data_IF_964668553800
#
_entry.id   IF_964668553800
#
_cell.length_a   1.000
_cell.length_b   1.000
_cell.length_c   1.000
_cell.angle_alpha   90.00
_cell.angle_beta   90.00
_cell.angle_gamma   90.00
#
_symmetry.space_group_name_H-M   'P 1'
#
loop_
_entity.id
_entity.type
_entity.pdbx_description
1 polymer ?
#
# COMPACT_ATOMS: atom_id res chain seq x y z
N UNK A 1 -21.35 58.35 -3.39
CA UNK A 1 -20.36 57.35 -3.17
C UNK A 1 -20.39 56.27 -2.16
N UNK A 2 -20.86 56.60 -0.88
CA UNK A 2 -21.00 55.46 0.08
C UNK A 2 -20.99 54.25 -0.34
N UNK A 3 -22.58 53.91 -0.92
CA UNK A 3 -23.00 52.80 -1.44
C UNK A 3 -22.27 52.38 -2.75
N UNK A 4 -21.24 53.24 -3.61
CA UNK A 4 -20.60 52.77 -4.44
C UNK A 4 -19.54 51.80 -3.97
N UNK A 5 -18.48 52.12 -2.88
CA UNK A 5 -17.96 52.04 -1.92
C UNK A 5 -17.98 50.03 -1.86
N UNK A 6 -18.86 49.96 -1.47
CA UNK A 6 -20.14 48.91 -0.65
C UNK A 6 -19.73 48.05 -1.79
N UNK A 7 -20.10 48.37 -3.31
CA UNK A 7 -20.27 47.17 -4.07
C UNK A 7 -19.10 46.74 -4.22
N UNK A 8 -18.00 47.72 -4.93
CA UNK A 8 -16.62 47.64 -5.06
C UNK A 8 -16.19 46.66 -4.16
N UNK A 9 -16.41 47.26 -2.88
CA UNK A 9 -15.47 45.77 -1.70
C UNK A 9 -16.45 44.28 -1.73
N UNK A 10 -17.06 44.28 -2.22
CA UNK A 10 -18.23 42.83 -2.10
C UNK A 10 -17.95 42.10 -3.31
N UNK A 11 -17.43 42.88 -4.53
CA UNK A 11 -17.33 42.12 -6.14
C UNK A 11 -16.25 41.97 -5.52
N UNK A 12 -14.84 42.89 -5.11
CA UNK A 12 -13.14 42.18 -4.55
C UNK A 12 -13.26 41.20 -3.85
N UNK A 13 -13.94 40.92 -3.09
CA UNK A 13 -14.35 39.94 -2.49
C UNK A 13 -14.61 38.29 -2.86
N UNK A 14 -15.88 38.53 -3.37
CA UNK A 14 -16.09 37.53 -4.49
C UNK A 14 -15.49 36.96 -5.52
N UNK A 15 -14.25 37.80 -5.76
CA UNK A 15 -13.46 37.69 -6.95
C UNK A 15 -12.23 36.92 -6.37
N UNK A 16 -11.79 37.53 -4.99
CA UNK A 16 -10.56 37.11 -4.49
C UNK A 16 -11.12 35.40 -4.13
N UNK A 17 -12.30 35.24 -3.30
CA UNK A 17 -12.97 33.82 -2.57
C UNK A 17 -13.26 32.65 -4.22
N UNK A 18 -13.53 33.51 -5.55
CA UNK A 18 -14.10 33.08 -6.30
C UNK A 18 -12.25 32.05 -6.78
N UNK A 19 -11.69 33.22 -7.28
CA UNK A 19 -10.45 33.04 -7.61
C UNK A 19 -9.52 31.55 -6.47
N UNK A 20 -9.75 31.95 -5.31
CA UNK A 20 -8.85 30.51 -4.69
C UNK A 20 -9.78 29.34 -5.05
N UNK A 21 -11.25 29.19 -5.27
CA UNK A 21 -11.82 27.96 -5.32
C UNK A 21 -11.07 27.84 -6.91
N UNK A 22 -11.07 28.21 -7.91
CA UNK A 22 -10.76 28.53 -9.19
C UNK A 22 -9.12 27.67 -9.12
N UNK A 23 -8.50 28.40 -8.34
CA UNK A 23 -7.28 27.82 -8.20
C UNK A 23 -7.13 26.91 -7.28
N UNK A 24 -7.93 26.36 -6.65
CA UNK A 24 -8.36 25.14 -5.90
C UNK A 24 -8.47 24.03 -6.97
N UNK A 25 -9.46 23.96 -7.56
CA UNK A 25 -9.73 23.08 -8.63
C UNK A 25 -8.83 22.85 -9.93
N UNK A 26 -7.63 24.05 -10.12
CA UNK A 26 -7.10 24.17 -11.33
C UNK A 26 -5.63 23.55 -11.02
N UNK A 27 -5.37 23.41 -9.96
CA UNK A 27 -4.38 23.13 -9.14
C UNK A 27 -4.54 21.46 -8.65
N UNK A 28 -6.21 21.21 -8.84
CA UNK A 28 -6.37 19.93 -9.33
C UNK A 28 -5.25 19.31 -10.82
N UNK A 29 -4.24 19.22 -10.56
CA UNK A 29 -3.44 18.70 -11.32
C UNK A 29 -3.32 17.34 -11.24
N UNK A 30 -3.97 16.53 -12.08
CA UNK A 30 -3.46 15.14 -11.82
C UNK A 30 -1.87 15.27 -12.77
N UNK A 31 -1.29 15.25 -11.80
CA UNK A 31 0.09 15.14 -11.76
C UNK A 31 -0.18 13.35 -11.62
N UNK A 32 0.19 12.75 -12.90
CA UNK A 32 -0.03 11.55 -13.32
C UNK A 32 1.36 11.50 -13.13
N UNK A 33 1.35 10.92 -11.27
CA UNK A 33 2.85 10.07 -11.14
C UNK A 33 3.19 8.93 -11.57
N UNK A 34 4.68 9.67 -12.18
CA UNK A 34 5.13 8.83 -13.25
C UNK A 34 5.62 7.62 -12.65
N UNK A 35 4.83 6.68 -12.79
CA UNK A 35 4.78 5.21 -12.01
C UNK A 35 6.23 4.55 -12.39
N UNK A 36 7.13 4.69 -11.49
CA UNK A 36 8.30 4.19 -11.99
C UNK A 36 8.69 2.81 -10.63
N UNK A 37 8.34 2.02 -11.14
CA UNK A 37 8.28 0.87 -10.11
C UNK A 37 9.31 0.72 -9.36
N UNK A 38 9.32 0.21 -7.50
CA UNK A 38 10.42 0.39 -7.22
C UNK A 38 10.36 -1.16 -6.23
N UNK A 39 11.32 -1.75 -6.25
CA UNK A 39 11.68 -3.06 -5.06
C UNK A 39 11.99 -2.62 -4.11
N UNK A 40 11.12 -2.53 -2.78
CA UNK A 40 11.32 -2.56 -1.58
C UNK A 40 11.69 -4.07 -0.75
N UNK A 41 12.96 -4.35 -0.35
CA UNK A 41 12.47 -5.56 0.19
C UNK A 41 12.62 -5.58 1.50
N UNK A 42 12.23 -6.85 2.65
CA UNK A 42 12.28 -7.11 3.38
C UNK A 42 14.08 -6.74 4.65
N UNK A 43 14.05 -6.50 5.32
CA UNK A 43 14.87 -6.19 5.92
C UNK A 43 15.82 -7.89 6.25
N UNK A 44 14.68 -8.92 6.99
CA UNK A 44 15.05 -10.06 7.36
C UNK A 44 14.03 -11.01 6.67
N UNK A 45 14.22 -12.23 6.37
CA UNK A 45 13.09 -13.35 5.99
C UNK A 45 12.39 -13.11 7.22
N UNK A 46 10.63 -14.10 7.06
CA UNK A 46 10.01 -14.48 8.04
C UNK A 46 9.90 -15.80 8.04
N UNK A 47 10.17 -15.75 9.34
CA UNK A 47 9.83 -17.64 10.19
C UNK A 47 8.54 -17.44 11.15
N UNK A 48 7.68 -18.09 10.51
CA UNK A 48 6.49 -18.58 10.77
C UNK A 48 5.54 -19.16 11.13
N UNK A 49 4.72 -19.72 11.56
CA UNK A 49 3.44 -21.08 11.72
C UNK A 49 2.32 -20.99 10.65
N UNK A 50 1.99 -21.81 10.08
CA UNK A 50 1.04 -22.36 9.17
C UNK A 50 -0.01 -22.25 10.22
N UNK A 51 -1.55 -22.34 9.53
CA UNK A 51 -1.96 -22.58 10.03
C UNK A 51 -2.32 -24.33 9.99
N UNK A 52 -2.50 -24.59 11.04
CA UNK A 52 -3.07 -26.30 11.22
C UNK A 52 -3.91 -27.12 10.76
N UNK A 53 -3.89 -27.98 10.23
CA UNK A 53 -5.28 -29.33 10.05
C UNK A 53 -4.60 -30.21 10.99
N UNK A 54 -5.16 -29.94 12.03
CA UNK A 54 -5.11 -31.61 13.32
C UNK A 54 -3.69 -30.95 14.23
N UNK A 55 -2.85 -32.16 14.30
CA UNK A 55 -1.70 -32.31 15.48
C UNK A 55 -0.56 -31.67 15.10
N UNK A 56 -0.29 -31.54 13.51
CA UNK A 56 0.54 -31.29 12.43
C UNK A 56 0.83 -29.98 12.60
N UNK A 57 1.83 -29.23 13.31
CA UNK A 57 2.56 -28.10 12.81
C UNK A 57 3.46 -28.38 11.40
N UNK A 58 2.97 -26.81 11.22
CA UNK A 58 3.87 -26.70 9.90
C UNK A 58 4.00 -24.88 10.21
N UNK A 59 5.48 -24.83 9.82
CA UNK A 59 5.85 -23.62 9.39
C UNK A 59 6.73 -23.09 7.82
N UNK A 60 6.63 -21.29 7.98
CA UNK A 60 7.27 -21.43 6.84
C UNK A 60 8.31 -20.21 6.85
N UNK A 61 9.17 -20.29 5.95
CA UNK A 61 10.45 -19.23 5.77
C UNK A 61 10.98 -18.87 4.67
N UNK A 62 10.79 -17.77 4.75
CA UNK A 62 10.26 -16.46 3.44
C UNK A 62 10.88 -15.61 3.23
N UNK A 63 11.73 -14.97 1.92
CA UNK A 63 12.27 -13.89 2.13
C UNK A 63 11.22 -12.92 1.10
N UNK A 64 10.88 -12.01 1.12
CA UNK A 64 10.00 -11.27 0.48
C UNK A 64 10.30 -9.76 0.14
N UNK A 65 10.20 -9.67 -0.99
CA UNK A 65 10.20 -8.27 -1.36
C UNK A 65 8.76 -7.72 -2.51
N UNK A 66 8.22 -6.40 -1.80
CA UNK A 66 7.81 -5.19 -2.20
C UNK A 66 7.73 -4.93 -3.98
N UNK A 67 6.91 -4.98 -4.75
CA UNK A 67 6.92 -3.90 -6.05
C UNK A 67 5.76 -2.62 -5.65
N UNK A 68 6.55 -1.21 -5.30
CA UNK A 68 5.45 -0.98 -4.98
C UNK A 68 5.47 0.35 -6.25
N UNK A 69 4.57 1.52 -6.68
CA UNK A 69 3.86 2.36 -7.52
C UNK A 69 5.28 3.26 -7.96
N UNK A 70 6.45 3.77 -7.09
CA UNK A 70 7.25 4.80 -6.94
C UNK A 70 7.80 5.19 -5.71
N UNK A 71 9.07 5.86 -5.99
CA UNK A 71 10.26 6.56 -4.89
C UNK A 71 9.04 6.85 -3.64
N UNK A 72 7.97 7.25 -3.44
CA UNK A 72 7.33 8.23 -2.61
C UNK A 72 6.93 7.11 -1.88
N UNK A 73 6.37 5.82 -2.42
CA UNK A 73 5.69 4.94 -1.77
C UNK A 73 6.94 4.01 -1.36
N UNK A 74 7.88 3.70 -1.50
CA UNK A 74 8.50 2.88 -1.04
C UNK A 74 9.16 3.58 0.22
N UNK A 75 8.95 5.09 0.78
CA UNK A 75 9.41 5.76 1.79
C UNK A 75 8.30 5.26 2.72
N UNK A 76 6.79 5.40 2.23
CA UNK A 76 5.72 5.19 3.26
C UNK A 76 6.16 3.37 3.89
N UNK A 77 5.87 2.53 2.71
CA UNK A 77 6.16 1.07 3.12
C UNK A 77 7.38 1.29 3.63
N UNK A 78 8.59 1.49 4.02
CA UNK A 78 9.77 1.62 4.76
C UNK A 78 9.34 1.99 5.85
N UNK A 79 8.71 3.25 6.36
CA UNK A 79 8.50 3.83 7.72
C UNK A 79 7.06 2.88 7.81
N UNK A 80 6.13 2.20 7.34
CA UNK A 80 5.50 1.35 7.93
C UNK A 80 6.03 -0.34 7.97
N UNK A 81 6.94 -0.86 7.81
CA UNK A 81 7.65 -2.27 7.47
C UNK A 81 7.09 -2.74 8.18
N UNK A 82 7.23 -2.55 10.38
CA UNK A 82 7.22 -3.15 11.02
C UNK A 82 5.47 -3.81 11.15
N UNK A 83 4.50 -3.26 10.87
CA UNK A 83 3.05 -3.29 10.22
C UNK A 83 2.64 -4.19 9.20
N UNK A 84 3.38 -3.77 8.40
CA UNK A 84 3.66 -5.00 6.73
C UNK A 84 4.24 -6.11 7.37
N UNK A 85 5.10 -5.87 8.20
CA UNK A 85 5.40 -7.82 8.49
C UNK A 85 4.77 -8.44 9.23
N UNK A 86 4.11 -7.93 10.57
CA UNK A 86 3.34 -7.98 11.24
C UNK A 86 2.05 -8.86 10.46
N UNK A 87 1.33 -7.91 9.38
CA UNK A 87 0.33 -8.36 8.51
C UNK A 87 1.05 -9.63 7.92
N UNK A 88 2.25 -9.68 7.23
CA UNK A 88 2.51 -10.94 6.38
C UNK A 88 2.07 -11.94 7.32
N UNK A 89 3.17 -11.82 8.75
CA UNK A 89 2.78 -12.79 9.57
C UNK A 89 1.55 -14.02 9.78
N UNK A 90 0.46 -12.28 10.17
CA UNK A 90 -0.67 -12.85 10.40
C UNK A 90 -1.88 -13.56 9.38
N UNK A 91 -1.58 -13.31 7.59
CA UNK A 91 -1.74 -14.06 6.48
C UNK A 91 -1.12 -15.63 6.65
N UNK A 92 0.19 -15.53 7.03
CA UNK A 92 0.61 -16.63 6.86
C UNK A 92 0.36 -17.49 8.00
N UNK A 93 -0.26 -17.36 9.35
CA UNK A 93 -0.65 -18.15 10.24
C UNK A 93 -2.23 -18.60 10.21
N UNK A 94 -2.79 -18.17 9.29
CA UNK A 94 -4.05 -18.29 8.89
C UNK A 94 -4.53 -19.01 7.52
N UNK A 95 -2.90 -19.23 6.75
CA UNK A 95 -2.53 -20.07 5.66
C UNK A 95 -2.77 -21.59 5.69
N UNK A 96 -2.72 -22.50 5.11
CA UNK A 96 -3.01 -23.96 4.77
C UNK A 96 -2.01 -24.43 4.28
N UNK A 97 -1.05 -25.12 4.47
CA UNK A 97 0.37 -25.76 3.48
C UNK A 97 -0.44 -26.05 2.22
N UNK A 98 -1.54 -26.87 2.02
CA UNK A 98 -2.28 -27.46 0.87
C UNK A 98 -2.01 -25.66 0.10
N UNK A 99 -2.32 -24.52 0.35
CA UNK A 99 -2.53 -23.71 -0.34
C UNK A 99 -1.20 -23.05 -0.34
N UNK A 100 0.15 -23.34 -0.07
CA UNK A 100 1.69 -23.25 -0.12
C UNK A 100 2.09 -24.02 -1.42
N UNK A 101 1.27 -25.46 -1.31
CA UNK A 101 2.02 -26.57 -2.08
C UNK A 101 1.85 -26.44 -3.61
N UNK A 102 1.16 -25.59 -4.36
CA UNK A 102 1.15 -25.59 -5.84
C UNK A 102 1.56 -24.18 -6.12
N UNK A 103 1.84 -23.42 -7.50
CA UNK A 103 2.60 -22.65 -7.97
C UNK A 103 1.03 -21.36 -7.92
N UNK A 104 0.04 -22.15 -8.39
CA UNK A 104 -1.10 -21.38 -8.35
C UNK A 104 -1.47 -20.70 -6.70
N UNK A 105 -1.42 -21.67 -6.09
CA UNK A 105 -1.67 -21.68 -4.47
C UNK A 105 -0.68 -20.23 -4.21
N UNK A 106 0.24 -20.17 -4.37
CA UNK A 106 1.46 -19.46 -4.12
C UNK A 106 0.42 -17.92 -4.83
N UNK A 107 0.61 -18.29 -5.58
CA UNK A 107 -0.14 -16.97 -6.23
C UNK A 107 -1.34 -16.18 -5.75
N UNK A 108 -2.36 -16.73 -5.10
CA UNK A 108 -3.82 -16.93 -4.48
C UNK A 108 -2.94 -15.91 -3.27
N UNK A 109 -1.77 -16.03 -2.58
CA UNK A 109 -1.48 -16.14 -1.39
C UNK A 109 -1.09 -14.67 -1.52
N UNK A 110 0.37 -14.59 -2.50
CA UNK A 110 0.50 -13.38 -2.83
C UNK A 110 -0.52 -12.21 -3.20
N UNK A 111 -1.52 -12.53 -3.57
CA UNK A 111 -2.85 -11.65 -4.18
C UNK A 111 -3.65 -11.25 -2.77
N UNK A 112 -3.32 -12.24 -2.14
CA UNK A 112 -4.16 -11.85 -0.77
C UNK A 112 -3.45 -10.83 0.44
N UNK A 113 -2.27 -11.26 0.31
CA UNK A 113 -1.37 -10.07 0.60
C UNK A 113 -1.11 -8.87 0.28
N UNK A 114 -1.29 -8.65 -1.51
CA UNK A 114 -1.33 -7.08 -1.96
C UNK A 114 -2.34 -6.47 -1.17
N UNK A 115 -3.75 -7.13 -1.47
CA UNK A 115 -4.73 -6.82 -0.93
C UNK A 115 -5.05 -6.27 0.77
N UNK A 116 -4.72 -7.22 1.58
CA UNK A 116 -4.05 -6.92 3.45
C UNK A 116 -3.41 -5.40 3.51
N UNK A 117 -2.18 -5.84 2.30
CA UNK A 117 -1.09 -4.79 2.51
C UNK A 117 -1.89 -3.25 2.07
N UNK A 118 -2.37 -3.41 0.85
CA UNK A 118 -3.01 -2.33 0.42
C UNK A 118 -4.04 -1.59 1.27
N UNK A 119 -5.04 -2.56 2.14
CA UNK A 119 -5.77 -2.14 3.20
C UNK A 119 -5.37 -1.20 4.33
N UNK A 120 -4.13 -2.15 4.64
CA UNK A 120 -2.90 -1.53 5.91
C UNK A 120 -2.65 -0.18 5.61
N UNK A 121 -1.87 0.00 4.16
CA UNK A 121 -1.68 1.39 3.86
C UNK A 121 -2.89 2.65 3.52
N UNK A 122 -3.94 2.10 3.42
CA UNK A 122 -5.38 2.93 2.99
C UNK A 122 -4.95 3.53 1.70
N UNK A 123 -4.05 2.62 0.46
CA UNK A 123 -3.99 3.01 -0.61
C UNK A 123 -2.86 2.06 -1.31
N UNK A 124 -3.36 2.22 -2.97
CA UNK A 124 -3.11 1.16 -3.43
C UNK A 124 -1.20 1.51 -4.14
N UNK A 125 -0.51 1.88 -2.86
CA UNK A 125 0.84 1.49 -3.50
C UNK A 125 1.75 0.50 -3.59
N UNK A 126 1.47 -0.71 -3.48
CA UNK A 126 2.39 -2.16 -3.32
C UNK A 126 0.92 -2.76 -4.37
N UNK A 127 2.27 -3.44 -5.62
CA UNK A 127 2.15 -3.50 -7.14
C UNK A 127 1.82 -5.39 -7.55
N UNK A 128 2.95 -6.01 -7.03
CA UNK A 128 3.47 -7.55 -6.27
C UNK A 128 4.77 -7.58 -5.27
N UNK A 129 4.17 -8.79 -4.94
CA UNK A 129 4.94 -9.46 -4.30
C UNK A 129 6.21 -10.11 -4.85
N UNK A 130 6.90 -10.35 -4.43
CA UNK A 130 7.86 -11.69 -4.83
C UNK A 130 8.48 -12.27 -3.33
N UNK A 131 8.36 -13.52 -3.72
CA UNK A 131 9.16 -14.74 -2.94
C UNK A 131 10.46 -15.13 -3.66
N UNK A 132 11.33 -14.59 -2.67
CA UNK A 132 12.77 -14.37 -3.83
C UNK A 132 13.76 -16.35 -2.60
N UNK A 133 13.04 -15.91 -1.91
CA UNK A 133 13.88 -17.18 -0.93
C UNK A 133 12.22 -18.29 -0.29
N UNK A 134 11.95 -19.20 -0.50
CA UNK A 134 10.80 -20.25 0.26
C UNK A 134 11.01 -21.22 0.84
N UNK A 135 10.80 -21.90 2.13
CA UNK A 135 11.50 -23.35 2.61
C UNK A 135 9.70 -23.34 3.47
N UNK A 136 8.95 -24.46 3.57
CA UNK A 136 8.37 -25.35 3.93
C UNK A 136 8.17 -26.21 4.86
N UNK A 137 7.79 -26.65 5.81
CA UNK A 137 8.11 -27.79 7.04
C UNK A 137 6.61 -28.11 7.66
#
# INVERSE_FOLDING_TARGET
MKRLLIIIAIIAVVLVVGGILVLRFVTGSNAEVEENPVLVSLDKEILTNLSNDGNVFHYIKVSVSLEVVNNSAAEIVNAEMPKIRDEIISVFNGTRISDLSTPNGIELVKARLIERLNSLLKAKLVRKILFTDMVLQ
#
